data_IF_281269570716
#
_entry.id   IF_281269570716
#
_cell.length_a   1.000
_cell.length_b   1.000
_cell.length_c   1.000
_cell.angle_alpha   90.00
_cell.angle_beta   90.00
_cell.angle_gamma   90.00
#
_symmetry.space_group_name_H-M   'P 1'
#
loop_
_entity.id
_entity.type
_entity.pdbx_description
1 polymer ?
#
# COMPACT_ATOMS: atom_id res chain seq x y z
N UNK A 1 -4.48 -24.61 39.29
CA UNK A 1 -5.42 -24.41 38.45
C UNK A 1 -5.55 -22.73 38.52
N UNK A 2 -5.56 -22.08 38.96
CA UNK A 2 -5.65 -20.69 38.96
C UNK A 2 -4.62 -19.99 38.10
N UNK A 3 -3.42 -20.17 37.80
CA UNK A 3 -2.41 -20.35 37.19
C UNK A 3 -2.72 -20.35 36.03
N UNK A 4 -3.38 -21.96 35.52
CA UNK A 4 -3.94 -21.98 34.11
C UNK A 4 -5.04 -21.00 33.27
N UNK A 5 -6.09 -20.47 34.11
CA UNK A 5 -7.12 -19.86 34.29
C UNK A 5 -6.52 -18.53 33.74
N UNK A 6 -5.19 -18.18 34.99
CA UNK A 6 -4.64 -16.69 34.06
C UNK A 6 -3.82 -16.96 32.77
N UNK A 7 -3.31 -17.79 32.36
CA UNK A 7 -2.80 -18.02 31.24
C UNK A 7 -3.67 -17.75 29.94
N UNK A 8 -4.78 -18.65 30.17
CA UNK A 8 -5.84 -18.28 29.46
C UNK A 8 -6.89 -17.33 29.08
N UNK A 9 -6.52 -16.70 30.07
CA UNK A 9 -7.28 -14.61 30.28
C UNK A 9 -6.49 -13.89 29.44
N UNK A 10 -4.96 -14.24 29.58
CA UNK A 10 -3.88 -13.69 28.80
C UNK A 10 -4.12 -13.84 27.30
N UNK A 11 -3.96 -15.27 26.92
CA UNK A 11 -3.97 -15.62 25.41
C UNK A 11 -5.01 -15.12 24.51
N UNK A 12 -6.51 -14.57 25.27
CA UNK A 12 -7.75 -14.49 24.84
C UNK A 12 -7.42 -12.58 24.61
N UNK A 13 -7.17 -12.06 25.77
CA UNK A 13 -6.65 -10.26 25.39
C UNK A 13 -6.01 -9.91 24.34
N UNK A 14 -4.84 -10.88 24.20
CA UNK A 14 -3.91 -11.05 23.13
C UNK A 14 -4.26 -10.73 21.55
N UNK A 15 -5.46 -12.16 21.40
CA UNK A 15 -6.07 -12.79 20.28
C UNK A 15 -7.05 -11.49 19.82
N UNK A 16 -7.37 -10.52 20.89
CA UNK A 16 -8.56 -9.42 20.37
C UNK A 16 -7.55 -8.40 19.79
N UNK A 17 -6.51 -8.27 20.32
CA UNK A 17 -6.04 -7.23 19.56
C UNK A 17 -5.12 -7.03 18.24
N UNK A 18 -5.60 -8.22 17.59
CA UNK A 18 -4.61 -8.79 16.01
C UNK A 18 -5.65 -7.99 15.10
N UNK A 19 -6.88 -7.68 15.36
CA UNK A 19 -7.88 -7.05 14.29
C UNK A 19 -7.28 -6.02 13.54
N UNK A 20 -6.32 -4.92 14.12
CA UNK A 20 -5.40 -4.02 13.29
C UNK A 20 -4.62 -4.41 12.21
N UNK A 21 -3.69 -6.05 12.40
CA UNK A 21 -2.91 -6.15 11.50
C UNK A 21 -3.33 -6.85 10.41
N UNK A 22 -4.39 -7.47 10.29
CA UNK A 22 -5.19 -8.43 9.50
C UNK A 22 -5.35 -7.48 7.82
N UNK A 23 -6.08 -6.39 8.45
CA UNK A 23 -6.39 -5.32 7.05
C UNK A 23 -5.12 -4.46 6.35
N UNK A 24 -4.21 -4.22 7.18
CA UNK A 24 -3.00 -3.56 6.24
C UNK A 24 -2.19 -4.07 5.64
N UNK A 25 -2.83 -5.39 5.44
CA UNK A 25 -1.96 -5.98 4.78
C UNK A 25 -2.19 -6.12 2.55
N UNK A 26 -3.29 -5.88 3.11
CA UNK A 26 -3.40 -5.67 1.49
C UNK A 26 -3.72 -4.76 0.72
N UNK A 27 -3.46 -3.34 1.80
CA UNK A 27 -3.73 -2.27 0.55
C UNK A 27 -2.44 -1.37 1.17
N UNK A 28 -2.18 -0.48 0.33
CA UNK A 28 -0.97 0.49 0.53
C UNK A 28 -1.80 1.90 0.44
N UNK A 29 -1.64 2.73 1.31
CA UNK A 29 -2.04 4.42 1.25
C UNK A 29 -0.61 4.66 0.51
N UNK A 30 -0.86 5.75 -0.57
CA UNK A 30 0.15 6.54 -1.09
C UNK A 30 -0.51 8.08 -0.88
N UNK A 31 0.86 9.19 -0.69
CA UNK A 31 0.31 10.63 -0.83
C UNK A 31 0.91 10.87 -2.00
N UNK A 32 0.07 11.87 -2.84
CA UNK A 32 0.42 12.28 -4.59
C UNK A 32 0.48 13.65 -4.25
N UNK A 33 1.41 14.59 -4.48
CA UNK A 33 1.96 15.86 -4.75
C UNK A 33 2.11 16.25 -5.28
N UNK A 34 1.97 17.34 -5.98
CA UNK A 34 2.14 18.16 -7.26
C UNK A 34 3.42 19.36 -6.95
N UNK A 35 4.34 20.06 -8.14
CA UNK A 35 4.61 21.35 -8.23
C UNK A 35 4.23 21.80 -9.86
N UNK A 36 3.70 22.50 -9.99
CA UNK A 36 2.76 23.50 -9.46
C UNK A 36 1.30 22.73 -8.45
N UNK A 37 1.45 22.86 -7.30
CA UNK A 37 0.00 22.33 -6.48
C UNK A 37 -1.53 22.78 -7.05
N UNK A 38 -2.15 21.38 -6.80
CA UNK A 38 -3.77 21.40 -7.65
C UNK A 38 -3.69 20.96 -8.99
N UNK A 39 -2.89 19.89 -9.32
CA UNK A 39 -2.86 19.25 -10.11
C UNK A 39 -4.44 17.96 -9.75
N UNK A 40 -4.48 17.76 -11.01
CA UNK A 40 -6.21 17.10 -10.80
C UNK A 40 -5.51 15.55 -11.31
N UNK A 41 -5.64 14.50 -10.35
CA UNK A 41 -5.45 13.65 -10.28
C UNK A 41 -6.27 12.14 -10.76
N UNK A 42 -5.64 11.20 -12.06
CA UNK A 42 -6.33 10.29 -12.56
C UNK A 42 -6.24 9.29 -12.07
N UNK A 43 -6.57 8.06 -11.46
CA UNK A 43 -6.16 6.20 -11.41
C UNK A 43 -7.07 5.38 -12.48
N UNK A 44 -6.34 5.08 -13.11
CA UNK A 44 -6.63 3.74 -14.25
C UNK A 44 -7.94 4.77 -15.14
N UNK A 45 -7.50 6.20 -15.38
CA UNK A 45 -8.31 6.90 -16.46
C UNK A 45 -9.52 7.77 -15.61
N UNK A 46 -9.57 7.33 -14.18
CA UNK A 46 -10.93 7.67 -13.56
C UNK A 46 -10.31 9.20 -12.72
N UNK A 47 -10.71 10.61 -12.56
CA UNK A 47 -10.60 11.86 -11.96
C UNK A 47 -10.83 10.88 -10.90
N UNK A 48 -10.07 11.56 -9.33
CA UNK A 48 -10.10 11.03 -8.14
C UNK A 48 -9.98 12.15 -7.00
N UNK A 49 -9.40 13.08 -7.76
CA UNK A 49 -9.20 14.48 -7.30
C UNK A 49 -7.88 15.11 -7.60
N UNK A 50 -7.31 16.13 -6.71
CA UNK A 50 -6.33 17.07 -6.92
C UNK A 50 -5.56 16.62 -5.83
N UNK A 51 -4.24 17.64 -6.36
CA UNK A 51 -3.03 17.22 -5.58
C UNK A 51 -2.98 18.45 -4.59
N UNK A 52 -2.95 18.01 -3.36
CA UNK A 52 -2.31 16.72 -2.29
C UNK A 52 -3.37 16.04 -2.13
N UNK A 53 -3.03 14.14 -2.42
CA UNK A 53 -4.23 13.22 -2.55
C UNK A 53 -3.71 12.34 -1.95
N UNK A 54 -4.07 12.00 -1.09
CA UNK A 54 -3.67 10.12 -0.35
C UNK A 54 -4.60 9.80 -1.21
N UNK A 55 -4.53 8.39 -1.97
CA UNK A 55 -5.13 7.10 -2.42
C UNK A 55 -4.90 6.01 -1.53
N UNK A 56 -5.93 5.35 -1.46
CA UNK A 56 -5.60 3.61 -1.11
C UNK A 56 -5.55 2.65 -2.38
N UNK A 57 -4.77 1.83 -2.56
CA UNK A 57 -4.13 1.03 -3.42
C UNK A 57 -4.37 -0.31 -3.04
N UNK A 58 -5.11 -1.48 -3.47
CA UNK A 58 -4.85 -3.25 -3.54
C UNK A 58 -3.33 -3.32 -4.05
N UNK A 59 -2.71 -3.72 -2.88
CA UNK A 59 -1.33 -4.20 -3.29
C UNK A 59 -1.48 -5.55 -4.84
N UNK A 60 -0.31 -5.67 -5.58
CA UNK A 60 -0.40 -7.13 -6.55
C UNK A 60 -1.32 -6.91 -7.36
N UNK A 61 -1.70 -5.22 -7.90
CA UNK A 61 -1.89 -5.22 -8.92
C UNK A 61 -0.89 -3.54 -9.49
N UNK A 62 -0.83 -2.86 -10.46
CA UNK A 62 -0.69 -1.94 -11.21
C UNK A 62 -1.41 -1.36 -11.44
N UNK A 63 -1.00 0.21 -11.33
CA UNK A 63 -1.94 1.47 -12.05
C UNK A 63 -1.56 1.91 -12.63
N UNK A 64 -2.37 2.77 -13.79
CA UNK A 64 -1.82 4.03 -14.28
C UNK A 64 -2.16 5.20 -13.45
N UNK A 65 -1.33 6.10 -12.97
CA UNK A 65 -1.51 7.43 -12.21
C UNK A 65 -1.44 8.69 -13.75
N UNK A 66 -2.19 9.70 -13.31
CA UNK A 66 -2.27 10.61 -14.61
C UNK A 66 -2.18 12.00 -13.48
N UNK A 67 -1.02 12.81 -13.94
CA UNK A 67 -1.86 14.62 -13.25
C UNK A 67 -1.42 15.11 -14.42
N UNK A 68 -2.36 16.18 -14.42
CA UNK A 68 -3.15 16.74 -15.28
C UNK A 68 -3.20 18.51 -14.69
N UNK A 69 -2.44 19.12 -15.17
CA UNK A 69 -2.61 20.93 -14.60
C UNK A 69 -2.87 21.89 -16.14
N UNK A 70 -3.71 22.87 -15.81
CA UNK A 70 -4.21 23.45 -17.23
C UNK A 70 -2.71 24.45 -17.68
N UNK A 71 -2.09 24.58 -18.56
CA UNK A 71 -1.15 25.13 -19.21
C UNK A 71 0.62 24.49 -18.76
N UNK A 72 0.75 23.01 -17.85
CA UNK A 72 1.49 22.32 -17.75
C UNK A 72 1.76 20.73 -18.26
N UNK A 73 2.43 20.17 -19.05
CA UNK A 73 2.64 18.90 -19.50
C UNK A 73 1.81 17.96 -18.76
N UNK A 74 1.23 17.43 -19.28
CA UNK A 74 0.61 16.14 -18.87
C UNK A 74 2.07 15.41 -17.82
N UNK A 75 1.74 14.53 -17.10
CA UNK A 75 2.68 13.55 -16.41
C UNK A 75 2.22 12.44 -15.90
N UNK A 76 2.67 11.47 -16.74
CA UNK A 76 1.92 9.65 -16.14
C UNK A 76 2.81 9.45 -15.43
N UNK A 77 2.76 8.22 -14.38
CA UNK A 77 3.42 7.19 -13.34
C UNK A 77 2.54 6.01 -13.63
N UNK A 78 3.90 5.15 -13.80
CA UNK A 78 2.95 3.82 -13.66
C UNK A 78 3.17 3.62 -12.39
N UNK A 79 2.27 2.93 -11.29
CA UNK A 79 2.46 2.22 -9.80
C UNK A 79 2.54 0.75 -10.04
N UNK A 80 3.76 0.41 -10.16
CA UNK A 80 4.55 -0.91 -9.89
C UNK A 80 4.22 -1.72 -8.68
N UNK A 81 4.42 -2.71 -8.70
CA UNK A 81 4.74 -3.05 -7.05
C UNK A 81 6.07 -4.45 -7.30
N UNK A 82 6.66 -4.79 -5.74
CA UNK A 82 7.51 -5.94 -5.40
C UNK A 82 7.27 -6.55 -4.61
N UNK A 83 8.16 -7.52 -5.28
CA UNK A 83 7.82 -8.63 -4.14
C UNK A 83 8.88 -8.02 -2.82
N UNK A 84 8.76 -8.54 -1.68
CA UNK A 84 9.69 -8.37 -0.77
C UNK A 84 10.31 -9.59 -0.16
N UNK A 85 11.66 -10.07 -0.99
CA UNK A 85 12.21 -10.97 -1.05
C UNK A 85 12.21 -11.72 0.91
N UNK A 86 12.83 -10.53 1.36
CA UNK A 86 13.35 -10.72 2.90
C UNK A 86 11.98 -11.55 3.54
N UNK A 87 10.63 -11.28 3.33
CA UNK A 87 9.22 -11.64 4.13
C UNK A 87 9.32 -13.28 3.11
N UNK A 88 9.73 -13.75 2.12
CA UNK A 88 9.85 -14.86 1.43
C UNK A 88 10.48 -15.57 2.21
N UNK A 89 12.16 -15.36 2.57
CA UNK A 89 12.79 -16.07 2.79
C UNK A 89 12.73 -15.81 4.59
N UNK A 90 11.84 -15.59 5.06
CA UNK A 90 11.66 -15.52 6.54
C UNK A 90 10.59 -16.63 6.31
N UNK A 91 9.79 -17.08 5.68
CA UNK A 91 8.69 -17.79 5.39
C UNK A 91 8.88 -18.84 5.55
N UNK A 92 9.82 -19.22 4.52
CA UNK A 92 10.28 -20.53 4.04
C UNK A 92 11.17 -20.87 5.38
N UNK A 93 12.00 -20.33 6.21
CA UNK A 93 12.32 -20.50 7.35
C UNK A 93 11.87 -21.00 8.70
N UNK A 94 10.48 -20.15 8.72
CA UNK A 94 10.03 -20.17 9.89
C UNK A 94 8.60 -21.59 9.40
N UNK A 95 9.00 -21.92 8.15
CA UNK A 95 8.06 -23.37 7.41
C UNK A 95 7.16 -22.70 6.64
N UNK A 96 6.61 -23.82 5.55
CA UNK A 96 6.06 -23.51 4.99
C UNK A 96 4.85 -23.37 4.71
N UNK A 97 3.93 -23.09 5.71
CA UNK A 97 2.64 -22.63 6.38
C UNK A 97 2.71 -20.90 6.27
N UNK A 98 3.14 -21.09 6.72
CA UNK A 98 3.83 -18.71 6.13
C UNK A 98 3.66 -18.31 4.79
N UNK A 99 4.43 -19.77 4.02
CA UNK A 99 4.71 -18.99 2.72
C UNK A 99 3.51 -18.95 1.86
N UNK A 100 2.64 -19.88 2.94
CA UNK A 100 0.94 -20.48 1.65
C UNK A 100 -0.18 -19.31 2.37
N UNK A 101 0.50 -18.57 3.67
CA UNK A 101 -0.38 -17.81 4.12
C UNK A 101 -0.39 -16.40 3.72
N UNK A 102 0.88 -15.69 3.33
CA UNK A 102 0.89 -14.55 3.07
C UNK A 102 1.00 -14.59 1.48
N UNK A 103 1.47 -16.01 0.55
CA UNK A 103 0.71 -15.37 -0.92
C UNK A 103 -0.58 -15.25 -1.13
N UNK A 104 -1.68 -15.79 -0.15
CA UNK A 104 -2.40 -15.56 0.16
C UNK A 104 -3.06 -14.30 0.37
N UNK A 105 -2.72 -13.68 1.67
CA UNK A 105 -3.05 -12.48 2.45
C UNK A 105 -2.47 -11.42 1.42
N UNK A 106 -1.16 -11.86 0.22
CA UNK A 106 -0.82 -10.70 -0.29
C UNK A 106 0.39 -9.92 -0.06
N UNK A 107 0.58 -10.57 1.69
CA UNK A 107 1.63 -9.75 2.71
C UNK A 107 2.88 -9.55 1.68
N UNK A 108 3.23 -9.99 0.71
CA UNK A 108 4.62 -10.01 0.27
C UNK A 108 4.78 -8.86 -0.71
N UNK A 109 3.66 -8.17 -1.03
CA UNK A 109 3.36 -7.38 -2.02
C UNK A 109 3.71 -5.81 -1.48
N UNK A 110 4.29 -4.73 -2.25
CA UNK A 110 4.39 -3.27 -1.75
C UNK A 110 4.21 -2.50 -3.22
N UNK A 111 4.17 -1.48 -2.60
CA UNK A 111 4.15 -0.46 -3.49
C UNK A 111 5.82 0.05 -3.24
N UNK A 112 6.59 0.45 -4.73
CA UNK A 112 7.61 0.93 -4.55
C UNK A 112 7.49 2.67 -4.17
N UNK A 113 6.37 3.29 -4.01
CA UNK A 113 6.76 4.68 -3.55
C UNK A 113 5.23 5.14 -2.59
N UNK A 114 5.40 5.42 -1.48
CA UNK A 114 4.55 6.22 -0.09
C UNK A 114 4.54 6.88 -0.72
N UNK A 115 5.35 8.31 -0.81
CA UNK A 115 5.04 9.19 -1.59
C UNK A 115 5.70 9.94 -2.91
N UNK A 116 5.07 10.05 -4.16
CA UNK A 116 4.61 10.99 -4.80
C UNK A 116 5.14 12.33 -5.11
N UNK A 117 5.93 12.98 -5.61
CA UNK A 117 5.86 14.08 -6.05
C UNK A 117 5.96 14.04 -7.67
N UNK A 118 4.70 14.73 -8.37
CA UNK A 118 5.02 15.16 -9.78
C UNK A 118 5.35 16.61 -10.37
N UNK A 119 6.68 16.68 -10.32
CA UNK A 119 7.19 17.61 -10.87
C UNK A 119 6.57 18.44 -12.72
N UNK A 120 5.89 19.12 -12.81
CA UNK A 120 5.14 19.46 -13.90
C UNK A 120 5.83 20.43 -14.80
N UNK A 121 6.71 20.23 -16.15
CA UNK A 121 6.83 21.45 -16.92
C UNK A 121 5.86 22.51 -17.37
N UNK A 122 5.58 23.67 -17.62
CA UNK A 122 4.76 24.40 -18.18
C UNK A 122 4.78 24.22 -19.83
N UNK A 123 3.70 24.40 -20.63
CA UNK A 123 3.40 24.35 -22.04
C UNK A 123 3.96 25.59 -22.57
N UNK A 124 4.82 25.95 -23.38
CA UNK A 124 5.11 26.93 -23.91
C UNK A 124 4.37 27.69 -25.27
#
# INVERSE_FOLDING_TARGET
MKNLIFCFLLITFIAISGCATIFTGTTQEINFSSEPTGAKVYIDGIEEGTTPLTATFKKGKEYNIDFKLKGYEDKSLRLTYSIGVGWVILDVIAGLVGVVVDAITQAWFSFDVENYKAVMRRIN
#
